data_IF_707948667552
#
_entry.id   IF_707948667552
#
_cell.length_a   1.000
_cell.length_b   1.000
_cell.length_c   1.000
_cell.angle_alpha   90.00
_cell.angle_beta   90.00
_cell.angle_gamma   90.00
#
_symmetry.space_group_name_H-M   'P 1'
#
loop_
_entity.id
_entity.type
_entity.pdbx_description
1 polymer ?
#
# COMPACT_ATOMS: atom_id res chain seq x y z
N UNK A 1 16.40 -21.35 -4.29
CA UNK A 1 16.99 -20.32 -4.76
C UNK A 1 17.44 -20.68 -5.46
N UNK A 2 17.45 -20.40 -6.79
CA UNK A 2 18.16 -20.16 -7.96
C UNK A 2 19.04 -19.41 -8.30
N UNK A 3 20.34 -19.15 -7.80
CA UNK A 3 21.33 -18.22 -8.24
C UNK A 3 21.43 -17.86 -9.91
N UNK A 4 20.69 -16.67 -9.87
CA UNK A 4 20.91 -16.32 -10.98
C UNK A 4 21.93 -15.29 -11.59
N UNK A 5 22.77 -15.43 -10.40
CA UNK A 5 23.98 -14.73 -10.83
C UNK A 5 25.49 -14.67 -9.51
N UNK A 6 25.98 -15.61 -9.47
CA UNK A 6 27.43 -16.22 -9.37
C UNK A 6 27.66 -15.50 -7.47
N UNK A 7 26.56 -15.12 -7.10
CA UNK A 7 26.82 -14.97 -5.30
C UNK A 7 25.56 -15.66 -4.64
N UNK A 8 26.01 -16.63 -3.98
CA UNK A 8 25.42 -17.78 -2.74
C UNK A 8 24.73 -16.86 -1.87
N UNK A 9 25.21 -15.95 -2.20
CA UNK A 9 24.76 -15.06 -0.26
C UNK A 9 23.57 -14.00 -0.12
N UNK A 10 22.92 -13.87 -0.80
CA UNK A 10 21.63 -13.31 -1.26
C UNK A 10 20.36 -14.01 -1.53
N UNK A 11 20.39 -15.01 -1.08
CA UNK A 11 18.66 -16.05 -1.03
C UNK A 11 18.00 -14.92 -0.03
N UNK A 12 16.63 -14.46 -0.37
CA UNK A 12 15.76 -13.89 0.07
C UNK A 12 14.56 -14.72 -0.08
N UNK A 13 13.52 -15.48 0.73
CA UNK A 13 12.83 -16.12 0.86
C UNK A 13 11.68 -15.56 1.69
N UNK A 14 10.34 -15.44 1.32
CA UNK A 14 9.59 -15.50 2.55
C UNK A 14 8.88 -16.18 3.24
N UNK A 15 9.51 -15.43 4.19
CA UNK A 15 8.99 -16.43 6.08
C UNK A 15 7.41 -16.51 6.28
N UNK A 16 6.56 -15.49 5.92
CA UNK A 16 5.52 -15.44 6.19
C UNK A 16 4.73 -14.36 5.09
N UNK A 17 3.80 -14.81 4.77
CA UNK A 17 2.51 -14.20 3.93
C UNK A 17 1.07 -13.93 4.67
N UNK A 18 0.62 -12.99 4.14
CA UNK A 18 -0.57 -12.49 4.40
C UNK A 18 -1.70 -12.62 3.48
N UNK A 19 -2.26 -13.49 2.52
CA UNK A 19 -2.96 -13.13 1.30
C UNK A 19 -4.93 -12.70 1.57
N UNK A 20 -4.81 -12.49 2.60
CA UNK A 20 -6.26 -12.25 2.77
C UNK A 20 -6.21 -10.69 2.41
N UNK A 21 -7.00 -10.49 1.25
CA UNK A 21 -7.39 -8.75 1.12
C UNK A 21 -8.54 -8.24 2.12
N UNK A 22 -8.12 -6.77 2.59
CA UNK A 22 -8.71 -5.92 3.75
C UNK A 22 -9.20 -4.78 3.23
N UNK A 23 -10.49 -4.05 3.07
CA UNK A 23 -10.33 -2.35 3.44
C UNK A 23 -10.40 -2.37 4.57
N UNK A 24 -9.53 -1.10 4.75
CA UNK A 24 -9.11 -0.29 5.83
C UNK A 24 -9.30 0.99 5.90
N UNK A 25 -10.02 1.71 6.39
CA UNK A 25 -9.90 3.21 6.83
C UNK A 25 -8.59 3.40 7.43
N UNK A 26 -7.98 4.51 6.89
CA UNK A 26 -7.01 4.68 6.97
C UNK A 26 -7.07 5.96 8.12
N UNK A 27 -8.93 6.75 8.17
CA UNK A 27 -8.51 7.60 8.96
C UNK A 27 -8.98 7.53 10.00
N UNK A 28 -9.45 6.10 10.74
CA UNK A 28 -9.89 5.53 12.02
C UNK A 28 -8.46 5.22 12.94
N UNK A 29 -8.11 5.55 13.76
CA UNK A 29 -6.86 5.82 14.77
C UNK A 29 -7.31 4.31 15.69
N UNK A 30 -8.63 3.43 15.70
CA UNK A 30 -8.24 2.03 15.96
C UNK A 30 -8.22 1.32 15.14
N UNK A 31 -6.70 0.70 15.66
CA UNK A 31 -6.48 -0.60 14.86
C UNK A 31 -7.44 -2.11 14.54
N UNK A 32 -6.92 -1.72 12.99
CA UNK A 32 -8.12 -2.74 12.55
C UNK A 32 -7.50 -4.38 11.60
N UNK A 33 -8.04 -5.32 11.70
CA UNK A 33 -7.50 -6.48 11.67
C UNK A 33 -7.40 -6.78 10.58
N UNK A 34 -6.21 -7.29 9.77
CA UNK A 34 -5.61 -7.45 8.51
C UNK A 34 -6.29 -8.65 8.25
N UNK A 35 -5.68 -9.91 9.37
CA UNK A 35 -6.04 -11.51 9.86
C UNK A 35 -4.62 -12.14 10.29
N UNK A 36 -4.49 -12.76 9.97
CA UNK A 36 -3.35 -14.13 10.43
C UNK A 36 -2.72 -14.61 9.64
N UNK A 37 -1.48 -15.17 9.46
CA UNK A 37 -0.79 -15.27 8.14
C UNK A 37 -0.21 -16.87 9.29
N UNK A 38 0.34 -17.61 8.82
CA UNK A 38 1.70 -18.88 9.22
C UNK A 38 2.53 -18.35 8.21
N UNK A 39 3.76 -18.87 9.11
CA UNK A 39 4.81 -18.09 8.88
C UNK A 39 6.03 -19.23 9.59
N UNK A 40 7.34 -18.84 9.58
CA UNK A 40 8.40 -19.22 10.09
C UNK A 40 9.16 -18.77 10.89
N UNK A 41 10.28 -19.02 12.00
CA UNK A 41 11.01 -18.24 12.62
C UNK A 41 12.20 -17.84 11.99
N UNK A 42 12.70 -16.98 12.15
CA UNK A 42 13.98 -16.29 11.02
C UNK A 42 14.12 -14.91 11.58
N UNK A 43 14.72 -14.60 10.73
CA UNK A 43 15.49 -12.76 10.49
C UNK A 43 14.57 -12.37 9.59
N UNK A 44 13.43 -11.42 9.78
CA UNK A 44 13.08 -10.20 9.08
C UNK A 44 13.94 -8.74 8.55
N UNK A 45 14.42 -8.86 7.06
CA UNK A 45 15.09 -7.95 6.52
C UNK A 45 14.29 -6.60 5.73
N UNK A 46 13.08 -7.45 5.20
CA UNK A 46 11.78 -6.75 4.56
C UNK A 46 10.77 -6.66 4.51
N UNK A 47 9.99 -6.09 4.24
CA UNK A 47 8.24 -6.46 4.19
C UNK A 47 7.78 -5.76 2.10
N UNK A 48 7.22 -6.97 1.78
CA UNK A 48 6.72 -6.59 1.00
C UNK A 48 4.92 -6.12 0.52
N UNK A 49 4.48 -5.75 -0.09
CA UNK A 49 2.83 -5.88 -0.09
C UNK A 49 2.39 -5.12 -1.36
N UNK A 50 1.27 -5.53 -1.49
CA UNK A 50 0.25 -5.05 -2.27
C UNK A 50 -0.77 -4.58 -2.09
N UNK A 51 -1.80 -3.52 -3.02
CA UNK A 51 -2.63 -2.74 -2.70
C UNK A 51 -4.05 -3.43 -3.00
N UNK A 52 -4.36 -4.35 -2.49
CA UNK A 52 -5.45 -4.85 -3.00
C UNK A 52 -5.37 -5.75 -4.33
N UNK A 53 -4.46 -6.48 -4.73
CA UNK A 53 -4.56 -7.25 -5.81
C UNK A 53 -5.09 -8.54 -6.23
N UNK A 54 -5.55 -9.45 -6.61
CA UNK A 54 -5.28 -10.54 -6.92
C UNK A 54 -4.09 -10.91 -7.76
N UNK A 55 -3.53 -11.58 -6.76
CA UNK A 55 -2.22 -12.01 -7.89
C UNK A 55 -1.99 -13.26 -8.67
N UNK A 56 -2.76 -14.07 -7.52
CA UNK A 56 -1.96 -15.43 -7.85
C UNK A 56 -3.21 -16.44 -8.60
N UNK A 57 -2.01 -17.26 -9.18
CA UNK A 57 -2.53 -18.66 -9.53
C UNK A 57 -3.25 -18.77 -11.27
N UNK A 58 -3.42 -17.82 -11.82
CA UNK A 58 -3.83 -17.20 -12.99
C UNK A 58 -2.72 -16.86 -13.86
N UNK A 59 -2.87 -17.35 -14.96
CA UNK A 59 -2.15 -17.29 -16.29
C UNK A 59 -2.61 -15.64 -16.75
N UNK A 60 -3.62 -15.30 -16.23
CA UNK A 60 -4.07 -13.40 -16.29
C UNK A 60 -3.63 -12.23 -16.14
N UNK A 61 -3.64 -11.29 -16.76
CA UNK A 61 -2.91 -9.89 -15.80
C UNK A 61 -4.06 -9.56 -14.32
N UNK A 62 -2.81 -9.18 -13.67
CA UNK A 62 -3.38 -9.00 -11.84
C UNK A 62 -4.50 -7.66 -12.12
N UNK A 63 -5.26 -8.02 -11.59
CA UNK A 63 -6.69 -6.92 -11.26
C UNK A 63 -6.58 -6.41 -10.03
N UNK A 64 -7.40 -5.41 -10.00
CA UNK A 64 -7.06 -4.63 -8.53
C UNK A 64 -8.53 -5.29 -7.87
N UNK A 65 -8.31 -5.66 -6.58
CA UNK A 65 -9.50 -6.96 -5.83
C UNK A 65 -10.55 -5.43 -5.08
N UNK A 66 -11.35 -5.64 -5.77
CA UNK A 66 -12.48 -4.81 -5.22
C UNK A 66 -12.86 -4.68 -3.36
N UNK A 67 -11.64 -3.97 -2.73
CA UNK A 67 -11.74 -3.99 -1.21
C UNK A 67 -11.90 -2.28 -1.08
N UNK A 68 -11.57 -1.04 -2.01
CA UNK A 68 -11.86 0.06 -1.80
C UNK A 68 -13.14 0.19 -2.40
N UNK A 69 -13.63 1.34 -2.26
CA UNK A 69 -15.46 1.94 -2.55
C UNK A 69 -14.73 2.07 -4.26
N UNK A 70 -15.87 1.73 -4.54
CA UNK A 70 -16.12 1.64 -6.03
C UNK A 70 -14.94 0.41 -6.80
N UNK A 71 -14.44 -0.35 -6.07
CA UNK A 71 -13.41 -1.09 -6.19
C UNK A 71 -12.00 -1.26 -6.82
N UNK A 72 -11.38 -0.51 -6.00
CA UNK A 72 -9.90 0.39 -6.22
C UNK A 72 -9.14 -0.38 -5.56
N UNK A 73 -7.61 0.29 -5.81
CA UNK A 73 -6.47 -0.28 -4.79
C UNK A 73 -7.22 0.94 -3.38
N UNK A 74 -7.14 2.11 -3.51
CA UNK A 74 -7.38 3.05 -2.38
C UNK A 74 -8.34 4.09 -3.18
N UNK A 75 -9.37 4.53 -1.95
CA UNK A 75 -10.25 5.73 -2.01
C UNK A 75 -9.90 6.73 -1.41
N UNK A 76 -9.89 8.20 -2.25
CA UNK A 76 -9.49 8.90 -1.10
C UNK A 76 -11.14 10.32 -1.62
N UNK A 77 -11.31 10.62 -0.53
CA UNK A 77 -12.25 11.94 -0.90
C UNK A 77 -11.83 12.84 0.56
N UNK A 78 -11.98 13.86 0.05
CA UNK A 78 -12.07 15.10 1.36
C UNK A 78 -11.87 16.78 0.65
N UNK A 79 -11.49 17.16 1.58
CA UNK A 79 -11.77 19.34 1.54
C UNK A 79 -10.28 19.49 1.89
N UNK A 80 -9.67 20.40 0.48
CA UNK A 80 -8.37 21.10 0.61
C UNK A 80 -8.47 22.35 0.91
N UNK A 81 -7.50 22.78 1.76
CA UNK A 81 -7.94 24.53 2.08
C UNK A 81 -6.71 25.30 1.67
N UNK A 82 -7.03 26.41 1.64
CA UNK A 82 -5.88 27.25 1.10
C UNK A 82 -6.23 28.89 0.78
N UNK A 83 -5.25 29.72 2.02
CA UNK A 83 -5.44 30.62 1.39
C UNK A 83 -7.28 31.67 1.95
N UNK A 84 -8.73 30.60 2.61
CA UNK A 84 -9.66 30.77 2.73
C UNK A 84 -10.49 30.20 1.81
N UNK A 85 -9.99 29.38 0.51
CA UNK A 85 -10.58 28.96 -0.46
C UNK A 85 -10.39 27.52 0.03
N UNK A 86 -11.69 27.04 -0.57
CA UNK A 86 -11.83 25.33 -0.07
C UNK A 86 -12.08 24.67 -1.36
N UNK A 87 -11.57 23.54 -1.44
CA UNK A 87 -11.83 22.61 -2.66
C UNK A 87 -12.28 21.12 -2.70
N UNK A 88 -13.10 20.75 -2.41
CA UNK A 88 -13.74 18.94 -2.48
C UNK A 88 -12.52 17.97 -3.23
N UNK A 89 -12.28 17.07 -2.81
CA UNK A 89 -11.59 16.41 -4.48
C UNK A 89 -12.00 14.70 -3.45
N UNK A 90 -11.89 14.38 -5.02
CA UNK A 90 -11.90 12.58 -4.88
C UNK A 90 -10.68 11.79 -5.90
N UNK A 91 -10.33 10.82 -5.20
CA UNK A 91 -9.28 10.02 -5.70
C UNK A 91 -9.66 8.31 -5.93
N UNK A 92 -9.60 7.96 -7.10
CA UNK A 92 -9.62 6.34 -6.95
C UNK A 92 -8.38 6.54 -7.72
N UNK A 93 -7.68 5.29 -6.89
CA UNK A 93 -6.09 4.97 -7.19
C UNK A 93 -6.27 3.31 -7.11
N UNK A 94 -5.62 3.07 -8.80
CA UNK A 94 -5.03 1.69 -8.58
C UNK A 94 -3.72 1.29 -8.60
N UNK A 95 -3.06 0.54 -7.87
CA UNK A 95 -1.70 0.70 -7.96
C UNK A 95 -1.45 -1.15 -8.60
N UNK A 96 -1.47 -1.66 -9.68
CA UNK A 96 -1.68 -2.21 -10.55
C UNK A 96 -0.10 -3.00 -10.33
N UNK A 97 0.48 -3.76 -10.72
CA UNK A 97 1.91 -4.09 -11.00
C UNK A 97 1.53 -4.57 -12.64
N UNK A 98 2.96 -4.32 -13.15
CA UNK A 98 2.98 -4.46 -14.55
C UNK A 98 2.95 -5.96 -14.79
N UNK A 99 3.77 -6.75 -14.35
CA UNK A 99 4.08 -8.15 -14.46
C UNK A 99 4.22 -9.03 -13.47
N UNK A 100 3.31 -10.29 -13.46
CA UNK A 100 3.59 -10.97 -12.44
C UNK A 100 4.34 -11.16 -11.86
N UNK A 101 4.62 -11.57 -10.10
CA UNK A 101 5.67 -11.38 -9.15
C UNK A 101 6.21 -10.14 -9.05
N UNK A 102 5.42 -9.32 -9.61
CA UNK A 102 5.85 -7.67 -9.19
C UNK A 102 4.99 -7.43 -8.15
N UNK A 103 5.85 -6.74 -6.72
CA UNK A 103 4.61 -5.97 -5.89
C UNK A 103 4.96 -4.63 -5.77
N UNK A 104 3.38 -4.05 -5.59
CA UNK A 104 3.37 -2.73 -5.89
C UNK A 104 4.66 -1.87 -4.54
N UNK A 105 5.18 -2.62 -3.82
CA UNK A 105 6.28 -2.06 -3.19
C UNK A 105 6.81 -3.56 -2.09
N UNK A 106 8.22 -3.37 -3.82
CA UNK A 106 8.70 -4.78 -3.17
C UNK A 106 9.50 -4.62 -2.01
N UNK A 107 10.03 -3.91 -1.57
CA UNK A 107 10.85 -3.39 -0.33
C UNK A 107 10.48 -2.21 0.54
N UNK A 108 9.90 -2.69 1.96
CA UNK A 108 9.95 -1.83 2.94
C UNK A 108 10.88 -2.17 4.07
N UNK A 109 11.35 -1.33 4.48
CA UNK A 109 12.34 -1.56 6.19
C UNK A 109 11.51 -2.19 7.23
N UNK A 110 11.45 -3.58 7.25
CA UNK A 110 10.97 -4.19 8.43
C UNK A 110 11.94 -5.08 8.83
N UNK A 111 12.79 -4.88 9.53
CA UNK A 111 13.71 -5.91 10.03
C UNK A 111 13.22 -6.18 11.52
N UNK A 112 13.54 -7.95 11.90
CA UNK A 112 12.76 -8.45 13.04
C UNK A 112 13.98 -9.47 12.99
N UNK A 113 13.81 -10.05 14.48
CA UNK A 113 14.13 -11.57 14.84
C UNK A 113 12.97 -12.46 15.24
N UNK A 114 12.61 -13.38 14.60
CA UNK A 114 11.16 -13.54 14.78
C UNK A 114 11.85 -15.20 15.49
N UNK A 115 11.45 -15.57 16.72
CA UNK A 115 12.00 -16.52 17.22
C UNK A 115 11.05 -16.92 18.48
N UNK A 116 10.03 -17.02 17.95
CA UNK A 116 8.57 -17.62 18.73
C UNK A 116 6.83 -17.92 17.63
N UNK A 117 6.53 -18.56 17.77
CA UNK A 117 5.63 -19.12 16.91
C UNK A 117 3.93 -17.80 16.96
N UNK A 118 4.11 -17.18 18.29
CA UNK A 118 3.09 -15.84 18.20
C UNK A 118 3.70 -14.37 18.20
N UNK A 119 3.53 -13.85 17.28
CA UNK A 119 4.27 -12.61 17.18
C UNK A 119 3.05 -11.67 16.03
N UNK A 120 2.89 -10.07 16.73
CA UNK A 120 2.04 -9.76 16.06
C UNK A 120 3.01 -8.51 15.32
N UNK A 121 2.03 -8.41 13.73
CA UNK A 121 2.70 -7.64 12.88
C UNK A 121 1.61 -5.95 12.78
N UNK A 122 2.07 -4.94 13.40
CA UNK A 122 1.51 -3.77 12.83
C UNK A 122 1.63 -3.09 12.11
N UNK A 123 1.23 -2.87 11.28
CA UNK A 123 1.45 -1.81 9.83
C UNK A 123 0.61 -0.41 10.15
N UNK A 124 1.11 0.77 9.51
CA UNK A 124 0.87 2.07 10.06
C UNK A 124 1.05 2.60 8.71
N UNK A 125 -0.14 2.81 8.13
CA UNK A 125 0.15 4.04 6.76
C UNK A 125 -0.02 5.48 7.34
N UNK A 126 0.33 6.75 6.32
CA UNK A 126 0.47 7.83 6.43
C UNK A 126 -0.06 8.66 5.21
N UNK A 127 -1.26 8.29 5.44
CA UNK A 127 -2.48 9.22 4.04
C UNK A 127 -2.16 10.27 4.05
N UNK A 128 -1.85 11.24 4.76
CA UNK A 128 -1.37 12.14 4.97
C UNK A 128 -0.19 12.61 4.36
N UNK A 129 0.47 12.18 4.46
CA UNK A 129 2.30 12.30 3.65
C UNK A 129 1.98 11.94 2.45
N UNK A 130 1.18 10.75 1.92
CA UNK A 130 0.47 10.73 0.62
C UNK A 130 0.16 12.05 -0.33
N UNK A 131 -1.39 12.39 0.38
CA UNK A 131 -1.94 13.74 0.36
C UNK A 131 -1.14 14.84 0.15
N UNK A 132 -0.15 15.20 0.74
CA UNK A 132 0.94 16.50 0.78
C UNK A 132 1.52 16.39 -1.04
N UNK A 133 2.20 15.12 -1.36
CA UNK A 133 2.13 14.90 -2.79
C UNK A 133 1.09 15.63 -3.74
N UNK A 134 0.21 16.25 -3.27
CA UNK A 134 -0.30 16.65 -4.11
C UNK A 134 -1.47 17.86 -4.65
N UNK A 135 -0.80 18.80 -6.02
CA UNK A 135 -0.70 19.77 -6.41
C UNK A 135 -2.13 20.35 -6.61
N UNK A 136 -2.72 20.82 -5.45
CA UNK A 136 -4.49 21.37 -5.49
C UNK A 136 -4.27 22.54 -6.33
N UNK A 137 -3.04 23.56 -6.67
CA UNK A 137 -3.15 24.83 -7.53
C UNK A 137 -3.39 24.06 -8.54
N UNK A 138 -3.28 23.30 -9.39
CA UNK A 138 -3.74 22.37 -10.66
C UNK A 138 -5.04 22.25 -10.70
N UNK A 139 -5.93 22.13 -10.05
CA UNK A 139 -7.63 21.55 -10.01
C UNK A 139 -8.20 23.03 -10.14
N UNK A 140 -8.75 22.78 -11.14
CA UNK A 140 -10.02 24.24 -12.05
C UNK A 140 -11.38 23.85 -12.19
N UNK A 141 -11.90 22.61 -10.87
CA UNK A 141 -13.61 22.49 -10.61
C UNK A 141 -14.13 23.51 -11.31
N UNK A 142 -15.29 23.10 -11.49
CA UNK A 142 -16.42 23.38 -12.35
C UNK A 142 -16.97 24.24 -10.92
N UNK A 143 -17.89 25.22 -10.51
CA UNK A 143 -18.46 25.97 -9.19
C UNK A 143 -19.03 24.28 -8.41
N UNK A 144 -19.39 24.24 -7.72
CA UNK A 144 -20.44 23.29 -6.87
C UNK A 144 -19.56 21.67 -7.04
N UNK A 145 -18.61 21.60 -7.91
CA UNK A 145 -18.22 20.35 -7.98
C UNK A 145 -16.88 20.00 -7.53
N UNK A 146 -16.97 18.69 -7.19
CA UNK A 146 -15.51 18.08 -6.53
C UNK A 146 -14.16 18.03 -7.60
N UNK A 147 -13.02 17.99 -7.48
CA UNK A 147 -11.96 17.76 -8.42
C UNK A 147 -11.75 16.66 -8.00
N UNK A 148 -11.92 15.96 -9.88
CA UNK A 148 -11.60 14.43 -9.38
C UNK A 148 -10.13 14.51 -9.84
N UNK A 149 -9.25 13.31 -9.34
CA UNK A 149 -7.92 13.32 -9.56
C UNK A 149 -7.62 12.36 -10.10
N UNK A 150 -7.89 12.08 -11.90
CA UNK A 150 -8.37 10.51 -12.50
C UNK A 150 -6.97 10.18 -12.95
N UNK A 151 -6.95 8.81 -13.35
CA UNK A 151 -6.07 8.36 -13.80
C UNK A 151 -4.97 8.54 -15.04
N UNK A 152 -4.03 9.20 -14.84
CA UNK A 152 -2.91 9.43 -16.32
C UNK A 152 -2.62 11.10 -15.55
N UNK A 153 -3.39 12.18 -14.67
CA UNK A 153 -3.16 13.07 -14.28
C UNK A 153 -1.73 13.05 -13.33
N UNK A 154 -1.08 14.49 -13.22
CA UNK A 154 0.11 14.86 -12.80
C UNK A 154 -0.25 13.84 -11.00
N UNK A 155 -1.40 14.95 -10.59
CA UNK A 155 -1.81 14.59 -9.01
C UNK A 155 -1.95 12.92 -8.91
N UNK A 156 -2.70 12.07 -9.50
CA UNK A 156 -2.82 10.74 -9.58
C UNK A 156 -0.91 10.23 -10.13
N UNK A 157 -0.23 10.51 -10.81
CA UNK A 157 0.39 9.63 -10.42
C UNK A 157 1.73 10.37 -9.21
N UNK A 158 1.90 11.22 -8.84
CA UNK A 158 2.15 11.37 -7.14
C UNK A 158 1.30 11.03 -6.29
N UNK A 159 0.56 11.00 -6.21
CA UNK A 159 -0.30 9.54 -5.02
C UNK A 159 0.19 8.46 -5.27
N UNK A 160 0.33 7.86 -6.63
CA UNK A 160 0.54 6.62 -6.37
C UNK A 160 2.40 6.35 -6.59
N UNK A 161 3.02 7.24 -6.93
CA UNK A 161 4.62 7.43 -6.50
C UNK A 161 4.82 7.48 -4.87
N UNK A 162 3.68 8.27 -4.09
CA UNK A 162 3.87 8.33 -2.87
C UNK A 162 3.28 7.51 -2.16
N UNK A 163 2.23 6.20 -2.60
CA UNK A 163 2.22 5.29 -1.88
C UNK A 163 3.21 3.96 -2.06
N UNK A 164 3.57 3.85 -3.22
CA UNK A 164 4.58 3.14 -3.87
C UNK A 164 6.25 2.96 -3.00
N UNK A 165 6.31 4.02 -3.06
CA UNK A 165 7.74 4.42 -3.55
C UNK A 165 8.36 5.70 -2.13
N UNK A 166 7.56 6.50 -2.40
CA UNK A 166 8.39 7.82 -0.77
C UNK A 166 7.75 7.75 0.06
N UNK A 167 6.63 6.81 0.09
CA UNK A 167 6.02 7.08 1.54
C UNK A 167 5.36 5.85 2.45
N UNK A 168 6.13 4.76 1.97
CA UNK A 168 6.13 3.17 2.44
C UNK A 168 5.45 3.20 3.94
N UNK A 169 4.51 2.08 4.32
CA UNK A 169 4.36 2.16 5.97
C UNK A 169 5.07 1.68 6.71
N UNK A 170 5.10 2.06 7.73
CA UNK A 170 6.03 1.11 8.91
C UNK A 170 5.33 -0.08 9.36
N UNK A 171 6.14 -0.80 9.91
CA UNK A 171 6.19 -2.46 9.91
C UNK A 171 6.69 -2.47 11.89
N UNK A 172 5.61 -2.63 12.52
CA UNK A 172 6.28 -2.95 14.02
C UNK A 172 5.66 -4.30 14.28
N UNK A 173 7.17 -5.16 15.01
CA UNK A 173 6.75 -6.54 15.45
C UNK A 173 6.44 -6.50 16.66
N UNK A 174 5.23 -7.31 17.61
CA UNK A 174 5.39 -7.17 19.62
C UNK A 174 5.32 -8.87 19.52
N UNK A 175 5.91 -9.60 20.46
CA UNK A 175 5.67 -10.99 20.82
C UNK A 175 4.62 -10.79 21.43
N UNK A 176 3.83 -11.60 21.35
CA UNK A 176 2.46 -12.26 22.50
C UNK A 176 3.06 -12.76 23.60
N UNK A 177 2.39 -13.21 24.34
CA UNK A 177 2.40 -13.73 25.59
C UNK A 177 2.52 -14.95 25.60
#
# INVERSE_FOLDING_TARGET
>A
CAAASGSADLCETAIGELTEIRAVDLLDPTPQPLGEARGFTGTIRSASYDYGIHWFLTEEAPTAAEAAPGGHSAHFAGQATKGGSSLRFVADVDVIPQFQGQRAVPSAAASAVIESSSVRLDVAFDPGSWLSKVDFDLAHPEPESSYAIVPGSRNHGALVIAMTAQTPPTFTWTKLP
#
